data_IF_827420031080
#
_entry.id   IF_827420031080
#
_cell.length_a   1.000
_cell.length_b   1.000
_cell.length_c   1.000
_cell.angle_alpha   90.00
_cell.angle_beta   90.00
_cell.angle_gamma   90.00
#
_symmetry.space_group_name_H-M   'P 1'
#
loop_
_entity.id
_entity.type
_entity.pdbx_description
1 polymer ?
#
# COMPACT_ATOMS: atom_id res chain seq x y z
N UNK A 1 -22.57 14.63 34.48
CA UNK A 1 -22.34 13.35 34.32
C UNK A 1 -23.14 13.36 32.53
N UNK A 2 -21.95 13.11 31.59
CA UNK A 2 -22.78 12.47 30.78
C UNK A 2 -24.11 12.96 29.84
N UNK A 3 -24.14 13.77 28.61
CA UNK A 3 -24.19 12.68 27.41
C UNK A 3 -23.83 13.83 26.34
N UNK A 4 -22.71 13.54 25.19
CA UNK A 4 -22.59 14.46 24.21
C UNK A 4 -22.63 13.07 22.64
N UNK A 5 -23.94 13.07 22.44
CA UNK A 5 -24.19 12.55 21.17
C UNK A 5 -23.32 12.94 20.05
N UNK A 6 -22.08 12.50 19.44
CA UNK A 6 -21.35 12.32 18.69
C UNK A 6 -21.88 11.75 17.43
N UNK A 7 -22.70 12.21 16.55
CA UNK A 7 -22.79 11.81 15.48
C UNK A 7 -21.72 11.98 14.28
N UNK A 8 -21.49 10.47 13.99
CA UNK A 8 -20.65 10.09 13.25
C UNK A 8 -21.24 10.17 11.71
N UNK A 9 -20.91 11.33 11.04
CA UNK A 9 -21.00 11.17 9.93
C UNK A 9 -19.94 10.68 8.75
N UNK A 10 -20.93 9.01 8.36
CA UNK A 10 -20.64 8.61 7.60
C UNK A 10 -20.42 8.81 6.57
N UNK A 11 -19.13 9.37 5.87
CA UNK A 11 -18.98 9.87 4.43
C UNK A 11 -18.76 8.36 3.43
N UNK A 12 -20.61 8.77 2.99
CA UNK A 12 -21.17 8.57 1.58
C UNK A 12 -20.08 8.35 1.02
N UNK A 13 -19.34 7.52 0.34
CA UNK A 13 -18.28 7.50 -0.45
C UNK A 13 -18.99 7.79 -2.06
N UNK A 14 -18.66 8.17 -3.07
CA UNK A 14 -18.55 8.50 -4.16
C UNK A 14 -19.16 7.71 -4.74
N UNK A 15 -20.53 7.98 -5.52
CA UNK A 15 -20.75 6.45 -6.00
C UNK A 15 -19.98 6.25 -7.05
N UNK A 16 -19.42 4.51 -6.77
CA UNK A 16 -18.73 4.21 -7.50
C UNK A 16 -19.34 3.83 -9.26
N UNK A 17 -20.54 4.23 -9.42
CA UNK A 17 -21.44 4.23 -10.53
C UNK A 17 -21.35 5.24 -11.27
N UNK A 18 -21.06 6.53 -11.11
CA UNK A 18 -20.30 7.19 -12.00
C UNK A 18 -18.65 7.14 -12.75
N UNK A 19 -17.87 6.47 -11.73
CA UNK A 19 -17.17 6.00 -12.14
C UNK A 19 -16.66 4.97 -13.11
N UNK A 20 -17.16 4.55 -12.92
CA UNK A 20 -17.21 2.82 -14.01
C UNK A 20 -17.96 3.36 -15.57
N UNK A 21 -19.31 3.93 -15.39
CA UNK A 21 -19.36 4.50 -16.41
C UNK A 21 -19.17 5.86 -17.06
N UNK A 22 -17.77 5.97 -17.09
CA UNK A 22 -16.74 7.43 -17.50
C UNK A 22 -16.15 7.14 -18.35
N UNK A 23 -16.19 7.24 -19.61
CA UNK A 23 -15.46 7.14 -20.86
C UNK A 23 -13.86 7.66 -20.64
N UNK A 24 -13.59 8.07 -19.69
CA UNK A 24 -12.02 8.74 -19.21
C UNK A 24 -11.28 7.19 -18.88
N UNK A 25 -9.94 7.13 -19.04
CA UNK A 25 -9.59 5.79 -19.02
C UNK A 25 -8.78 5.92 -16.82
N UNK A 26 -8.68 6.81 -16.41
CA UNK A 26 -7.73 7.16 -15.15
C UNK A 26 -9.18 7.23 -14.34
N UNK A 27 -10.38 7.25 -14.65
CA UNK A 27 -11.46 7.78 -13.52
C UNK A 27 -11.91 6.64 -12.59
N UNK A 28 -11.19 7.62 -11.40
CA UNK A 28 -11.22 7.16 -10.03
C UNK A 28 -9.73 6.86 -9.39
N UNK A 29 -8.92 6.49 -9.82
CA UNK A 29 -7.60 5.94 -9.97
C UNK A 29 -6.68 7.65 -9.76
N UNK A 30 -6.65 8.41 -10.85
CA UNK A 30 -6.43 10.02 -11.34
C UNK A 30 -6.74 10.78 -9.52
N UNK A 31 -5.13 11.51 -9.58
CA UNK A 31 -5.06 12.12 -8.02
C UNK A 31 -4.34 13.84 -8.88
N UNK A 32 -4.74 14.91 -8.03
CA UNK A 32 -3.63 15.84 -8.38
C UNK A 32 -2.93 15.78 -8.11
N UNK A 33 -1.17 15.87 -8.25
CA UNK A 33 0.08 16.17 -7.35
C UNK A 33 -0.06 17.43 -5.90
N UNK A 34 -0.72 18.18 -6.47
CA UNK A 34 -0.37 19.12 -5.04
C UNK A 34 -1.19 19.00 -4.33
N UNK A 35 -2.39 18.84 -4.24
CA UNK A 35 -2.75 18.19 -2.80
C UNK A 35 -3.79 17.42 -2.78
N UNK A 36 -3.09 16.07 -3.84
CA UNK A 36 -3.96 14.99 -3.72
C UNK A 36 -5.18 14.78 -3.64
N UNK A 37 -6.15 15.18 -4.01
CA UNK A 37 -7.38 15.23 -4.79
C UNK A 37 -8.09 14.39 -5.52
N UNK A 38 -8.86 14.53 -5.88
CA UNK A 38 -9.75 13.31 -6.89
C UNK A 38 -9.89 14.29 -8.47
N UNK A 39 -9.20 13.92 -9.23
CA UNK A 39 -9.50 14.30 -10.31
C UNK A 39 -10.90 13.94 -11.32
N UNK A 40 -11.75 14.55 -11.68
CA UNK A 40 -12.87 14.03 -12.67
C UNK A 40 -12.45 14.02 -14.41
N UNK A 41 -12.99 13.39 -14.85
CA UNK A 41 -12.90 13.72 -16.59
C UNK A 41 -14.23 15.04 -16.87
N UNK A 42 -13.94 15.87 -17.55
CA UNK A 42 -14.69 16.76 -18.11
C UNK A 42 -14.85 17.30 -19.85
N UNK A 43 -15.84 16.75 -20.37
CA UNK A 43 -15.61 16.96 -21.62
C UNK A 43 -16.28 18.34 -22.00
N UNK A 44 -14.99 19.44 -22.25
CA UNK A 44 -15.84 20.68 -22.90
C UNK A 44 -16.08 21.00 -24.53
N UNK A 45 -15.84 21.94 -24.68
CA UNK A 45 -16.45 22.50 -26.25
C UNK A 45 -15.96 23.92 -26.92
N UNK A 46 -14.82 23.87 -27.60
CA UNK A 46 -14.26 25.35 -27.87
C UNK A 46 -15.29 25.89 -28.89
N UNK A 47 -15.84 27.13 -29.05
CA UNK A 47 -16.67 27.68 -30.00
C UNK A 47 -16.59 27.85 -31.02
N UNK A 48 -15.66 27.30 -32.17
CA UNK A 48 -15.56 26.25 -33.31
C UNK A 48 -16.12 24.72 -33.36
N UNK A 49 -16.59 24.45 -32.21
CA UNK A 49 -17.07 23.15 -32.38
C UNK A 49 -16.54 21.99 -31.84
N UNK A 50 -15.36 22.31 -31.42
CA UNK A 50 -14.20 21.54 -31.50
C UNK A 50 -14.06 20.76 -30.08
N UNK A 51 -14.29 19.56 -29.31
CA UNK A 51 -14.42 19.18 -28.55
C UNK A 51 -13.25 18.70 -27.52
N UNK A 52 -12.65 18.67 -26.72
CA UNK A 52 -11.67 18.62 -25.82
C UNK A 52 -12.12 17.59 -24.81
N UNK A 53 -11.41 16.97 -24.12
CA UNK A 53 -11.15 15.69 -22.88
C UNK A 53 -10.26 16.76 -21.92
N UNK A 54 -10.61 16.38 -21.07
CA UNK A 54 -9.98 16.67 -19.85
C UNK A 54 -9.85 16.44 -18.31
N UNK A 55 -8.76 16.17 -17.69
CA UNK A 55 -9.53 16.07 -16.23
C UNK A 55 -9.31 17.14 -15.01
N UNK A 56 -9.88 17.22 -14.54
CA UNK A 56 -9.82 18.69 -13.24
C UNK A 56 -9.95 17.77 -11.91
N UNK A 57 -9.09 18.72 -11.18
CA UNK A 57 -8.80 18.36 -9.57
C UNK A 57 -9.89 18.80 -9.09
N UNK A 58 -10.84 17.75 -8.13
CA UNK A 58 -12.34 18.47 -7.84
C UNK A 58 -12.11 19.49 -6.44
N UNK A 59 -10.99 19.12 -5.66
CA UNK A 59 -10.94 20.16 -4.57
C UNK A 59 -10.86 21.83 -4.97
N UNK A 60 -9.55 21.63 -6.00
CA UNK A 60 -9.67 23.52 -7.29
C UNK A 60 -10.68 24.02 -7.48
N UNK A 61 -11.45 23.18 -8.35
CA UNK A 61 -12.92 23.54 -8.33
C UNK A 61 -14.03 24.01 -7.93
N UNK A 62 -14.07 23.19 -6.03
CA UNK A 62 -14.86 23.56 -5.20
C UNK A 62 -14.22 24.70 -4.50
N UNK A 63 -13.29 25.34 -4.44
CA UNK A 63 -12.30 26.23 -2.97
C UNK A 63 -11.20 26.22 -3.51
N UNK A 64 -10.74 27.60 -3.69
CA UNK A 64 -9.18 27.68 -4.32
C UNK A 64 -8.34 27.92 -3.24
N UNK A 65 -8.96 28.13 -2.04
CA UNK A 65 -8.18 28.00 -0.87
C UNK A 65 -7.54 26.73 -0.71
N UNK A 66 -8.32 25.14 -0.86
CA UNK A 66 -7.98 23.95 -0.75
C UNK A 66 -6.88 23.41 -1.74
N UNK A 67 -6.23 24.29 -3.06
CA UNK A 67 -5.64 24.32 -3.89
C UNK A 67 -5.56 25.38 -4.77
N UNK A 68 -4.78 26.20 -4.73
CA UNK A 68 -4.55 26.94 -5.75
C UNK A 68 -3.41 26.72 -7.28
N UNK A 69 -3.30 25.73 -7.50
CA UNK A 69 -2.74 25.62 -8.84
C UNK A 69 -3.53 25.52 -9.79
N UNK A 70 -3.09 25.46 -11.35
CA UNK A 70 -3.72 25.17 -12.16
C UNK A 70 -4.18 23.89 -12.52
N UNK A 71 -5.78 23.52 -11.85
CA UNK A 71 -5.94 22.11 -12.05
C UNK A 71 -6.73 21.33 -13.02
N UNK A 72 -6.31 21.92 -14.68
CA UNK A 72 -7.02 21.11 -15.72
C UNK A 72 -5.92 20.91 -16.70
N UNK A 73 -5.98 19.50 -17.09
CA UNK A 73 -4.94 18.31 -17.59
C UNK A 73 -5.77 18.20 -18.79
N UNK A 74 -4.83 18.14 -20.10
CA UNK A 74 -5.76 17.55 -21.31
C UNK A 74 -5.60 16.10 -21.13
N UNK A 75 -6.48 14.88 -21.71
CA UNK A 75 -6.49 14.04 -21.60
C UNK A 75 -5.66 13.14 -22.59
N UNK A 76 -5.75 13.74 -23.76
CA UNK A 76 -4.79 13.46 -25.14
C UNK A 76 -3.54 13.60 -24.67
N UNK A 77 -3.19 14.25 -23.28
CA UNK A 77 -1.55 14.09 -22.82
C UNK A 77 -1.22 13.59 -21.62
N UNK A 78 -1.90 13.14 -20.97
CA UNK A 78 -1.75 12.59 -19.54
C UNK A 78 -2.09 11.20 -20.10
N UNK A 79 -2.80 10.73 -20.60
CA UNK A 79 -3.77 9.30 -20.36
C UNK A 79 -1.95 8.75 -21.23
N UNK A 80 -2.25 8.87 -22.26
CA UNK A 80 -0.47 8.32 -23.02
C UNK A 80 0.85 7.85 -22.05
N UNK A 81 1.08 9.39 -21.83
CA UNK A 81 1.82 9.41 -20.56
C UNK A 81 1.71 8.61 -19.67
N UNK A 82 0.56 8.07 -19.29
CA UNK A 82 0.92 7.23 -18.23
C UNK A 82 0.80 5.75 -18.42
N UNK A 83 0.43 5.78 -19.77
CA UNK A 83 0.70 3.97 -20.01
C UNK A 83 2.42 4.01 -20.60
N UNK A 84 3.11 5.20 -20.91
CA UNK A 84 4.07 4.99 -21.48
C UNK A 84 5.06 4.84 -20.18
N UNK A 85 4.82 5.95 -19.29
CA UNK A 85 5.56 5.54 -17.89
C UNK A 85 5.38 3.97 -17.62
N UNK A 86 4.04 3.88 -17.63
CA UNK A 86 3.63 2.54 -16.82
C UNK A 86 4.64 1.08 -17.68
N UNK A 87 4.47 0.99 -18.65
CA UNK A 87 5.10 0.37 -19.94
C UNK A 87 6.78 0.25 -19.39
N UNK A 88 7.28 1.08 -18.75
CA UNK A 88 8.76 0.83 -18.05
C UNK A 88 8.42 -0.15 -16.58
N UNK A 89 7.34 -0.69 -16.32
CA UNK A 89 7.63 -1.58 -15.27
C UNK A 89 7.75 -2.77 -15.46
N UNK A 90 6.89 -3.09 -17.11
CA UNK A 90 6.86 -4.33 -18.03
C UNK A 90 8.40 -5.14 -17.55
N UNK A 91 9.40 -4.72 -17.50
CA UNK A 91 10.93 -5.26 -17.07
C UNK A 91 10.83 -5.64 -16.23
N UNK A 92 10.94 -7.05 -16.20
CA UNK A 92 11.39 -7.83 -14.86
C UNK A 92 12.65 -7.51 -14.17
N UNK A 93 13.63 -6.44 -14.77
CA UNK A 93 15.07 -6.50 -14.30
C UNK A 93 15.03 -5.96 -13.66
N UNK A 94 14.45 -4.39 -14.42
CA UNK A 94 14.00 -3.05 -14.21
C UNK A 94 13.47 -2.43 -12.47
N UNK A 95 12.37 -4.05 -12.83
CA UNK A 95 11.60 -3.71 -11.09
C UNK A 95 12.57 -4.28 -10.62
N UNK A 96 13.10 -5.65 -10.41
CA UNK A 96 13.60 -6.11 -9.00
C UNK A 96 15.19 -5.55 -9.07
N UNK A 97 15.54 -4.44 -9.72
CA UNK A 97 16.94 -3.58 -9.53
C UNK A 97 16.30 -2.47 -8.71
N UNK A 98 15.00 -1.75 -8.52
CA UNK A 98 14.27 -0.95 -8.02
C UNK A 98 14.15 -1.31 -6.52
N UNK A 99 13.45 -3.22 -6.06
CA UNK A 99 13.24 -3.75 -4.99
C UNK A 99 14.69 -3.86 -4.33
N UNK A 100 15.64 -4.08 -4.76
CA UNK A 100 17.34 -4.45 -3.98
C UNK A 100 17.50 -2.95 -3.28
N UNK A 101 17.38 -1.90 -4.17
CA UNK A 101 17.30 -0.27 -3.57
C UNK A 101 16.50 0.06 -2.27
N UNK A 102 15.27 -0.21 -2.56
CA UNK A 102 14.60 -0.24 -1.14
C UNK A 102 14.34 -1.00 -0.13
N UNK A 103 14.72 -2.53 0.00
CA UNK A 103 13.97 -3.01 1.18
C UNK A 103 14.89 -4.52 1.58
N UNK A 104 15.77 -4.75 0.40
CA UNK A 104 15.72 -6.51 0.87
C UNK A 104 17.01 -6.53 1.89
N UNK A 105 17.51 -5.79 1.89
CA UNK A 105 18.85 -5.50 3.23
C UNK A 105 17.87 -5.78 4.78
N UNK A 106 16.64 -4.69 5.15
CA UNK A 106 15.78 -4.26 5.73
C UNK A 106 15.27 -5.54 6.49
N UNK A 107 14.50 -6.28 4.87
CA UNK A 107 13.63 -7.66 5.34
C UNK A 107 14.63 -8.97 6.10
N UNK A 108 15.28 -9.07 5.53
CA UNK A 108 16.93 -9.81 5.97
C UNK A 108 17.18 -9.93 7.30
N UNK A 109 17.34 -8.70 7.69
CA UNK A 109 17.65 -7.95 9.34
C UNK A 109 16.67 -8.42 10.10
N UNK A 110 15.15 -8.35 9.51
CA UNK A 110 13.67 -8.91 10.55
C UNK A 110 13.79 -10.24 10.02
N UNK A 111 13.82 -11.07 9.51
CA UNK A 111 13.91 -12.41 9.11
C UNK A 111 14.95 -13.27 10.43
N UNK A 112 15.99 -12.20 10.45
CA UNK A 112 17.22 -12.85 11.37
C UNK A 112 17.04 -12.21 12.59
N UNK A 113 16.62 -11.10 13.13
CA UNK A 113 15.96 -11.02 14.05
C UNK A 113 15.00 -12.04 14.75
N UNK A 114 14.05 -12.13 13.88
CA UNK A 114 12.78 -13.10 14.42
C UNK A 114 13.55 -14.47 14.63
N UNK A 115 14.33 -15.19 13.59
CA UNK A 115 14.71 -16.25 13.82
C UNK A 115 15.48 -16.43 15.59
N UNK A 116 16.43 -15.09 15.76
CA UNK A 116 16.64 -14.88 17.08
C UNK A 116 15.95 -15.00 18.37
N UNK A 117 14.90 -14.52 18.14
CA UNK A 117 13.83 -14.31 19.25
C UNK A 117 12.94 -15.81 19.82
N UNK A 118 12.79 -16.24 18.33
CA UNK A 118 12.00 -17.99 17.79
C UNK A 118 12.84 -18.93 18.90
N UNK A 119 14.27 -18.90 18.63
CA UNK A 119 15.00 -19.61 19.86
C UNK A 119 15.49 -19.34 20.86
N UNK A 120 15.31 -18.12 20.76
CA UNK A 120 15.18 -17.66 22.44
C UNK A 120 14.22 -18.03 23.27
N UNK A 121 13.21 -18.21 22.93
CA UNK A 121 11.27 -18.54 22.97
C UNK A 121 11.36 -20.32 23.47
N UNK A 122 11.97 -20.83 22.31
CA UNK A 122 12.54 -22.37 22.67
C UNK A 122 13.79 -22.90 23.60
N UNK A 123 14.44 -21.61 23.76
CA UNK A 123 15.74 -21.49 25.49
C UNK A 123 14.60 -22.04 26.21
N UNK A 124 14.07 -20.65 26.63
CA UNK A 124 13.15 -20.57 27.76
C UNK A 124 12.10 -21.22 28.09
N UNK A 125 11.69 -22.19 27.42
CA UNK A 125 10.41 -23.20 27.46
C UNK A 125 11.50 -24.86 27.64
N UNK A 126 12.44 -24.54 27.19
CA UNK A 126 13.63 -26.02 27.58
C UNK A 126 13.75 -25.84 29.43
N UNK A 127 14.68 -24.29 29.46
CA UNK A 127 14.37 -24.29 30.63
C UNK A 127 13.53 -24.42 31.88
N UNK A 128 12.43 -24.19 31.37
CA UNK A 128 11.00 -23.65 32.60
C UNK A 128 11.07 -25.42 32.55
N UNK A 129 11.46 -26.47 31.79
CA UNK A 129 10.88 -28.03 31.63
C UNK A 129 12.62 -28.16 32.67
N UNK A 130 12.96 -28.02 32.67
CA UNK A 130 14.49 -27.96 33.44
C UNK A 130 14.54 -27.79 34.47
N UNK A 131 14.01 -26.93 35.24
CA UNK A 131 13.92 -26.02 36.62
C UNK A 131 12.80 -27.27 37.05
N UNK A 132 11.56 -27.95 36.18
CA UNK A 132 10.55 -28.46 37.22
C UNK A 132 10.85 -29.57 36.58
N UNK A 133 11.93 -30.27 35.83
CA UNK A 133 12.60 -32.02 36.39
C UNK A 133 13.52 -31.64 37.78
N UNK A 134 13.97 -30.48 38.20
CA UNK A 134 15.13 -30.87 39.36
C UNK A 134 14.03 -30.42 40.31
N UNK A 135 13.00 -29.67 40.64
CA UNK A 135 12.27 -30.10 41.79
C UNK A 135 11.62 -31.27 42.20
N UNK A 136 11.48 -31.72 41.01
CA UNK A 136 11.12 -33.18 41.08
C UNK A 136 11.06 -33.90 41.66
N UNK A 137 12.99 -33.93 41.16
CA UNK A 137 14.28 -34.52 41.59
C UNK A 137 13.77 -34.23 43.09
N UNK A 138 13.68 -33.11 43.61
CA UNK A 138 14.24 -32.52 44.97
C UNK A 138 15.31 -31.64 44.42
N UNK A 139 15.96 -31.53 44.09
CA UNK A 139 17.28 -30.58 43.37
C UNK A 139 17.00 -29.07 43.71
N UNK A 140 15.50 -29.03 43.43
CA UNK A 140 15.29 -27.43 43.30
C UNK A 140 14.45 -27.43 44.84
N UNK A 141 14.12 -26.50 46.09
CA UNK A 141 12.76 -26.80 46.23
C UNK A 141 11.82 -25.33 45.80
N UNK A 142 10.90 -25.08 46.35
CA UNK A 142 9.66 -24.50 45.76
C UNK A 142 10.03 -23.00 45.61
N UNK A 143 10.83 -22.24 46.79
CA UNK A 143 11.10 -20.87 46.46
C UNK A 143 12.84 -21.12 45.26
N UNK A 144 13.46 -21.44 45.01
CA UNK A 144 14.31 -21.68 44.34
C UNK A 144 13.70 -21.50 42.81
N UNK A 145 12.74 -22.57 42.50
CA UNK A 145 11.86 -22.74 41.19
C UNK A 145 11.09 -21.74 41.30
N UNK A 146 10.41 -20.69 42.26
CA UNK A 146 9.90 -20.14 41.78
C UNK A 146 10.50 -18.75 41.16
N UNK A 147 11.80 -18.36 42.25
CA UNK A 147 12.37 -17.50 42.16
C UNK A 147 13.05 -17.48 40.21
N UNK A 148 13.54 -18.57 39.86
CA UNK A 148 14.00 -18.89 38.96
C UNK A 148 13.33 -18.97 37.37
N UNK A 149 11.84 -18.83 37.95
CA UNK A 149 10.79 -19.18 36.87
C UNK A 149 10.15 -17.36 37.03
N UNK A 150 10.43 -16.47 37.82
CA UNK A 150 9.53 -15.17 37.53
C UNK A 150 10.67 -14.47 36.39
N UNK A 151 11.79 -14.50 36.72
CA UNK A 151 12.41 -13.54 35.91
C UNK A 151 12.49 -14.06 34.38
N UNK A 152 12.54 -15.59 33.91
CA UNK A 152 12.01 -15.87 32.88
C UNK A 152 10.70 -16.04 32.02
N UNK A 153 9.49 -15.72 33.16
CA UNK A 153 8.58 -15.43 32.99
C UNK A 153 8.09 -14.31 32.57
N UNK A 154 8.59 -12.88 32.90
CA UNK A 154 9.04 -11.68 32.19
C UNK A 154 9.82 -11.20 31.12
N UNK A 155 10.74 -11.92 30.97
CA UNK A 155 11.47 -12.67 29.68
C UNK A 155 10.28 -12.97 28.38
N UNK A 156 10.04 -14.02 28.65
CA UNK A 156 8.79 -14.48 27.99
C UNK A 156 7.93 -13.51 26.79
N UNK A 157 7.52 -13.04 28.01
CA UNK A 157 6.34 -12.36 27.91
C UNK A 157 6.35 -10.76 27.10
N UNK A 158 8.47 -10.67 27.52
CA UNK A 158 8.72 -9.56 26.26
C UNK A 158 8.78 -10.08 24.97
N UNK A 159 9.71 -10.96 25.27
CA UNK A 159 10.15 -12.09 24.16
C UNK A 159 8.84 -11.79 22.77
N UNK A 160 7.75 -12.35 23.72
CA UNK A 160 6.38 -12.93 22.53
C UNK A 160 5.74 -11.44 22.17
N UNK A 161 5.67 -10.10 22.79
CA UNK A 161 5.38 -9.48 22.14
C UNK A 161 5.94 -8.88 21.18
N UNK A 162 7.15 -8.81 21.28
CA UNK A 162 7.97 -8.11 20.25
C UNK A 162 8.32 -9.43 19.00
N UNK A 163 8.07 -10.80 19.62
CA UNK A 163 7.66 -12.01 18.06
C UNK A 163 6.45 -11.01 17.60
N UNK A 164 5.39 -11.11 18.59
CA UNK A 164 3.89 -10.91 17.35
C UNK A 164 4.48 -9.28 16.67
N UNK A 165 4.87 -8.18 17.12
CA UNK A 165 5.14 -7.20 16.45
C UNK A 165 5.75 -7.44 15.42
N UNK A 166 7.47 -8.29 15.47
CA UNK A 166 7.87 -8.19 14.28
C UNK A 166 7.20 -9.03 13.43
N UNK A 167 6.96 -10.10 13.92
CA UNK A 167 5.88 -10.81 12.64
C UNK A 167 4.74 -9.95 11.78
N UNK A 168 4.41 -9.20 12.27
CA UNK A 168 3.42 -7.90 11.93
C UNK A 168 4.17 -7.44 10.56
N UNK A 169 5.44 -6.82 11.02
CA UNK A 169 6.24 -5.92 10.31
C UNK A 169 6.81 -6.90 9.19
N UNK A 170 7.38 -7.83 9.45
CA UNK A 170 7.95 -9.05 8.07
C UNK A 170 6.30 -9.36 7.17
N UNK A 171 5.39 -9.56 7.76
CA UNK A 171 4.50 -9.76 6.80
C UNK A 171 3.86 -8.53 6.04
N UNK A 172 3.73 -7.52 6.77
CA UNK A 172 3.73 -6.48 5.52
C UNK A 172 5.00 -5.94 4.71
N UNK A 173 5.73 -6.18 4.86
CA UNK A 173 7.01 -6.21 3.96
C UNK A 173 7.01 -7.21 3.46
N UNK A 174 7.02 -8.22 3.37
CA UNK A 174 6.55 -9.54 2.54
C UNK A 174 5.68 -9.25 1.41
N UNK A 175 4.39 -8.92 2.10
CA UNK A 175 3.42 -8.72 1.28
C UNK A 175 3.45 -7.43 -0.12
N UNK A 176 4.01 -6.56 0.72
CA UNK A 176 4.96 -5.27 -0.11
C UNK A 176 5.82 -5.44 -1.22
N UNK A 177 6.72 -6.64 -1.42
CA UNK A 177 7.94 -7.27 -1.98
C UNK A 177 6.94 -8.36 -2.83
N UNK A 178 6.16 -8.78 -2.92
CA UNK A 178 5.22 -9.98 -3.67
C UNK A 178 4.41 -9.18 -4.62
N UNK A 179 3.75 -7.89 -4.00
CA UNK A 179 2.97 -7.33 -4.59
C UNK A 179 3.86 -6.46 -5.44
N UNK A 180 5.09 -5.88 -5.44
CA UNK A 180 6.07 -5.48 -6.42
C UNK A 180 6.50 -6.54 -7.64
N UNK A 181 6.93 -7.98 -7.48
CA UNK A 181 7.58 -8.22 -7.95
C UNK A 181 6.18 -9.39 -8.92
N UNK A 182 5.09 -9.31 -8.38
CA UNK A 182 3.92 -9.48 -9.23
C UNK A 182 3.37 -8.04 -10.87
N UNK A 183 4.60 -6.85 -10.39
CA UNK A 183 3.97 -6.06 -11.10
C UNK A 183 4.32 -5.97 -12.56
N UNK A 184 5.58 -6.77 -13.04
CA UNK A 184 5.94 -6.67 -14.54
C UNK A 184 4.95 -7.87 -15.36
N UNK A 185 4.52 -8.80 -14.69
CA UNK A 185 3.55 -9.59 -15.54
C UNK A 185 2.39 -9.16 -15.56
N UNK A 186 1.68 -8.35 -14.52
CA UNK A 186 0.70 -7.50 -14.89
C UNK A 186 0.59 -6.37 -15.93
N UNK A 187 1.58 -6.19 -15.75
CA UNK A 187 2.00 -4.63 -16.80
C UNK A 187 2.11 -5.13 -17.88
N UNK A 188 2.91 -6.15 -18.42
CA UNK A 188 3.11 -6.67 -19.73
C UNK A 188 1.44 -7.09 -20.35
N UNK A 189 1.13 -7.91 -19.34
CA UNK A 189 -0.68 -8.23 -19.87
C UNK A 189 -1.37 -7.63 -20.02
N UNK A 190 -1.42 -6.09 -19.11
CA UNK A 190 -1.95 -5.02 -19.51
C UNK A 190 -1.80 -4.36 -20.67
N UNK A 191 -0.65 -3.91 -20.84
CA UNK A 191 0.16 -2.92 -22.23
C UNK A 191 -0.41 -3.80 -23.30
N UNK A 192 -0.02 -5.13 -23.32
CA UNK A 192 -0.42 -5.97 -24.88
C UNK A 192 -1.96 -6.77 -25.20
N UNK A 193 -2.54 -6.00 -24.55
CA UNK A 193 -3.72 -6.12 -24.87
C UNK A 193 -4.70 -4.50 -25.05
N UNK A 194 -3.99 -3.99 -24.44
CA UNK A 194 -4.73 -2.24 -24.45
C UNK A 194 -5.34 -1.71 -25.43
N UNK A 195 -4.55 -2.05 -27.04
CA UNK A 195 -5.66 -2.23 -27.89
C UNK A 195 -6.59 -2.20 -28.91
N UNK A 196 -6.85 -3.40 -27.85
CA UNK A 196 -8.21 -4.20 -28.23
C UNK A 196 -9.60 -4.37 -26.85
N UNK A 197 -8.80 -3.70 -26.26
CA UNK A 197 -9.79 -3.71 -24.74
C UNK A 197 -10.53 -2.04 -24.93
N UNK A 198 -11.57 -2.42 -24.39
CA UNK A 198 -13.00 -0.89 -24.53
C UNK A 198 -12.22 -0.81 -23.19
N UNK A 199 -12.45 1.14 -23.16
CA UNK A 199 -12.25 1.85 -21.99
C UNK A 199 -12.63 1.00 -20.65
N UNK A 200 -14.03 0.43 -20.37
CA UNK A 200 -14.45 -0.08 -18.99
C UNK A 200 -13.61 -1.39 -18.76
N UNK A 201 -13.16 -2.18 -19.99
CA UNK A 201 -12.28 -3.13 -19.06
C UNK A 201 -10.66 -2.79 -18.88
N UNK A 202 -10.43 -1.87 -20.00
CA UNK A 202 -8.80 -1.60 -20.02
C UNK A 202 -8.80 -0.69 -18.45
N UNK A 203 -10.01 -0.13 -18.24
CA UNK A 203 -9.96 1.28 -16.49
C UNK A 203 -9.87 -0.72 -15.21
N UNK A 204 -10.83 -1.05 -15.70
CA UNK A 204 -10.85 -2.07 -14.49
C UNK A 204 -9.12 -2.84 -14.14
N UNK A 205 -8.77 -2.98 -15.28
CA UNK A 205 -7.34 -3.94 -15.36
C UNK A 205 -6.09 -2.79 -14.81
N UNK A 206 -6.40 -1.68 -15.23
CA UNK A 206 -5.54 -0.87 -15.11
C UNK A 206 -5.91 -0.44 -13.31
N UNK A 207 -7.01 -0.41 -12.64
CA UNK A 207 -7.38 -0.19 -11.26
C UNK A 207 -6.68 -1.75 -10.69
N UNK A 208 -6.64 -2.52 -11.23
CA UNK A 208 -5.80 -3.78 -10.69
C UNK A 208 -4.79 -3.93 -10.37
N UNK A 209 -3.96 -2.87 -11.02
CA UNK A 209 -2.75 -2.71 -11.22
C UNK A 209 -2.09 -1.21 -10.11
N UNK A 210 -2.66 -0.21 -10.56
CA UNK A 210 -2.29 1.12 -9.75
C UNK A 210 -3.62 1.50 -9.06
N UNK A 211 -3.27 1.89 -7.64
CA UNK A 211 -3.92 2.29 -6.64
C UNK A 211 -4.41 3.92 -7.25
N UNK A 212 -3.16 4.81 -7.56
CA UNK A 212 -3.41 5.84 -8.09
C UNK A 212 -2.39 6.47 -8.97
N UNK A 213 -3.15 7.76 -9.61
CA UNK A 213 -2.03 7.95 -10.40
C UNK A 213 -1.82 9.66 -10.09
N UNK A 214 -1.07 10.48 -10.00
CA UNK A 214 -0.72 11.72 -9.45
C UNK A 214 -0.28 12.60 -10.49
N UNK A 215 -0.98 13.58 -10.85
CA UNK A 215 -0.84 14.45 -12.14
C UNK A 215 -0.38 15.95 -11.33
N UNK A 216 0.84 15.88 -12.15
CA UNK A 216 1.50 17.45 -11.45
C UNK A 216 1.70 18.44 -12.72
N UNK A 217 1.53 19.83 -12.73
CA UNK A 217 1.02 20.74 -13.25
C UNK A 217 2.14 21.22 -14.55
N UNK A 218 3.71 20.45 -14.06
CA UNK A 218 4.43 20.24 -14.97
C UNK A 218 4.62 19.29 -16.36
N UNK A 219 3.26 18.36 -15.84
CA UNK A 219 2.87 16.91 -16.53
C UNK A 219 3.67 16.25 -16.19
N UNK A 220 4.25 15.85 -15.28
CA UNK A 220 4.76 15.01 -14.73
C UNK A 220 3.90 13.85 -13.91
N UNK A 221 3.77 12.71 -14.00
CA UNK A 221 3.18 11.82 -13.71
C UNK A 221 4.10 10.40 -12.46
N UNK A 222 3.47 10.13 -11.33
CA UNK A 222 3.73 9.46 -10.56
C UNK A 222 2.77 8.36 -10.37
N UNK A 223 3.38 7.31 -10.01
CA UNK A 223 2.00 5.76 -10.29
C UNK A 223 2.40 5.43 -8.64
N UNK A 224 1.20 4.98 -8.03
CA UNK A 224 1.03 4.08 -6.59
C UNK A 224 0.56 2.76 -7.78
N UNK A 225 1.32 1.92 -7.41
CA UNK A 225 0.90 0.69 -7.70
C UNK A 225 -0.11 0.03 -6.02
N UNK A 226 -0.79 -1.31 -6.48
CA UNK A 226 -1.40 -2.07 -5.72
C UNK A 226 -0.58 -2.54 -4.72
#
# INVERSE_FOLDING_TARGET
>A
MKSGTQRMDIRKGTPRGSVHKSNYLLSGIARYGHCGGPMTGKTGSSYKGKVYRSYLCVRAKKAKEDCVFHNIHSAKRIEPAVLDYLGQFSDPARVAELLKQTGDTELKRMKTELSKLNKRMKTLDSDFHKNLDYLKRGLLNEEEFSKANIERRDERTSTEIRLAELREEVHSAESSQDSIAAVPERVASFIGSFEQLETPKAKAMLHMILKAVYVWTDGKVELEFR
#
